data_IF_874611760431
#
_entry.id   IF_874611760431
#
_cell.length_a   1.000
_cell.length_b   1.000
_cell.length_c   1.000
_cell.angle_alpha   90.00
_cell.angle_beta   90.00
_cell.angle_gamma   90.00
#
_symmetry.space_group_name_H-M   'P 1'
#
loop_
_entity.id
_entity.type
_entity.pdbx_description
1 polymer ?
#
# COMPACT_ATOMS: atom_id res chain seq x y z
N UNK A 1 -8.07 4.29 -4.02
CA UNK A 1 -8.82 5.10 -4.14
C UNK A 1 -8.92 6.24 -3.05
N UNK A 2 -8.90 5.87 -1.68
CA UNK A 2 -9.17 7.39 -1.05
C UNK A 2 -7.65 7.68 -1.23
N UNK A 3 -6.72 7.23 -1.00
CA UNK A 3 -4.95 7.69 -1.21
C UNK A 3 -4.74 8.96 -2.46
N UNK A 4 -5.40 8.15 -3.61
CA UNK A 4 -5.40 8.74 -5.13
C UNK A 4 -6.71 10.04 -4.79
N UNK A 5 -7.64 10.03 -3.89
CA UNK A 5 -8.80 10.79 -3.78
C UNK A 5 -8.08 12.33 -2.96
N UNK A 6 -7.67 12.05 -1.76
CA UNK A 6 -6.51 12.53 -0.92
C UNK A 6 -5.51 13.19 -1.92
N UNK A 7 -4.34 12.65 -2.33
CA UNK A 7 -3.23 13.32 -2.57
C UNK A 7 -3.89 14.35 -4.38
N UNK A 8 -5.08 14.18 -5.03
CA UNK A 8 -5.79 15.18 -6.31
C UNK A 8 -6.14 16.20 -5.14
N UNK A 9 -6.90 16.04 -3.75
CA UNK A 9 -6.95 17.81 -3.49
C UNK A 9 -5.98 18.20 -2.86
N UNK A 10 -5.42 17.27 -2.11
CA UNK A 10 -4.24 17.90 -1.25
C UNK A 10 -3.36 18.54 -2.27
N UNK A 11 -2.85 18.59 -3.43
CA UNK A 11 -1.87 19.24 -4.48
C UNK A 11 -2.73 20.09 -4.97
N UNK A 12 -4.06 20.14 -5.31
CA UNK A 12 -4.43 21.65 -5.52
C UNK A 12 -5.44 22.45 -4.21
N UNK A 13 -4.54 21.79 -3.19
CA UNK A 13 -4.74 22.54 -1.85
C UNK A 13 -6.41 22.76 -1.66
N UNK A 14 -7.15 22.40 -1.57
CA UNK A 14 -8.58 22.08 -2.28
C UNK A 14 -9.11 21.42 -0.42
N UNK A 15 -10.14 22.93 -0.07
CA UNK A 15 -10.18 22.56 1.74
C UNK A 15 -9.08 22.56 2.24
N UNK A 16 -7.97 22.97 2.56
CA UNK A 16 -6.91 22.94 3.62
C UNK A 16 -7.06 23.88 4.48
N UNK A 17 -7.31 24.89 4.04
CA UNK A 17 -8.06 25.98 5.19
C UNK A 17 -9.15 25.73 6.29
N UNK A 18 -10.01 24.80 6.17
CA UNK A 18 -10.46 24.43 7.51
C UNK A 18 -9.81 23.57 8.28
N UNK A 19 -8.66 23.09 8.00
CA UNK A 19 -7.78 22.16 9.09
C UNK A 19 -6.31 23.25 9.34
N UNK A 20 -6.16 23.73 8.50
CA UNK A 20 -4.99 25.08 9.14
C UNK A 20 -5.93 25.76 9.73
N UNK A 21 -6.96 26.46 9.75
CA UNK A 21 -7.95 27.16 10.24
C UNK A 21 -7.83 26.81 12.33
N UNK A 22 -8.16 25.84 12.16
CA UNK A 22 -8.01 24.71 13.56
C UNK A 22 -6.51 25.13 13.90
N UNK A 23 -5.89 24.99 13.26
CA UNK A 23 -4.03 24.95 13.83
C UNK A 23 -3.11 23.57 13.41
N UNK A 24 -4.05 22.86 12.68
CA UNK A 24 -3.01 21.87 12.17
C UNK A 24 -2.43 22.92 11.12
N UNK A 25 -0.58 21.88 10.65
CA UNK A 25 0.17 22.03 9.91
C UNK A 25 -0.21 21.56 8.59
N UNK A 26 0.34 22.29 7.27
CA UNK A 26 0.49 21.62 6.46
C UNK A 26 1.63 20.43 6.21
N UNK A 27 2.41 20.33 7.06
CA UNK A 27 3.27 19.31 6.76
C UNK A 27 2.62 17.37 7.66
N UNK A 28 1.88 17.95 8.67
CA UNK A 28 1.07 16.87 9.09
C UNK A 28 0.34 15.82 8.09
N UNK A 29 -0.38 17.32 7.25
CA UNK A 29 -0.73 15.93 5.82
C UNK A 29 -0.04 15.58 4.99
N UNK A 30 1.39 16.01 4.96
CA UNK A 30 2.40 14.78 4.37
C UNK A 30 2.74 13.71 5.21
N UNK A 31 3.07 13.89 6.33
CA UNK A 31 2.98 12.90 7.45
C UNK A 31 1.84 11.33 7.06
N UNK A 32 0.54 12.09 7.32
CA UNK A 32 -0.06 11.18 7.27
C UNK A 32 -0.57 10.78 5.98
N UNK A 33 0.32 11.27 4.92
CA UNK A 33 -0.23 10.42 3.34
C UNK A 33 0.94 9.55 3.11
N UNK A 34 2.27 9.78 3.92
CA UNK A 34 3.16 9.05 4.06
C UNK A 34 2.54 7.78 5.02
N UNK A 35 2.47 7.57 6.11
CA UNK A 35 2.30 6.81 7.07
C UNK A 35 1.39 6.06 6.24
N UNK A 36 -0.02 6.16 5.78
CA UNK A 36 -0.82 5.76 4.81
C UNK A 36 -0.39 5.20 3.77
N UNK A 37 0.90 5.23 3.23
CA UNK A 37 1.49 4.61 2.20
C UNK A 37 2.12 3.83 2.72
N UNK A 38 3.07 3.75 3.68
CA UNK A 38 3.20 2.83 4.26
C UNK A 38 3.03 1.37 4.84
N UNK A 39 1.74 1.81 4.64
CA UNK A 39 0.54 0.92 5.19
C UNK A 39 0.26 0.06 4.30
N UNK A 40 -0.06 0.61 2.98
CA UNK A 40 0.08 -0.17 2.12
C UNK A 40 0.90 -0.84 1.49
N UNK A 41 1.99 -0.08 1.22
CA UNK A 41 3.28 -0.93 1.07
C UNK A 41 3.43 -2.56 1.67
N UNK A 42 3.17 -2.26 3.21
CA UNK A 42 3.68 -3.15 4.19
C UNK A 42 2.48 -4.43 3.85
N UNK A 43 1.50 -4.17 3.93
CA UNK A 43 0.02 -5.09 3.09
C UNK A 43 0.56 -5.78 2.00
N UNK A 44 1.04 -4.84 0.71
CA UNK A 44 1.91 -5.60 -0.42
C UNK A 44 2.49 -6.43 -0.57
N UNK A 45 3.42 -5.79 0.18
CA UNK A 45 4.88 -6.80 0.63
C UNK A 45 4.31 -8.55 1.62
N UNK A 46 3.27 -8.29 2.63
CA UNK A 46 2.78 -9.50 2.59
C UNK A 46 2.32 -10.55 1.66
N UNK A 47 1.30 -9.68 0.86
CA UNK A 47 0.49 -10.82 -0.11
C UNK A 47 1.62 -11.33 -0.99
N UNK A 48 3.06 -10.38 -1.47
CA UNK A 48 4.00 -10.81 -2.86
C UNK A 48 4.42 -11.93 -2.39
N UNK A 49 4.73 -11.93 -0.46
CA UNK A 49 6.09 -12.65 0.09
C UNK A 49 4.82 -13.78 0.16
N UNK A 50 3.30 -14.24 0.22
CA UNK A 50 2.21 -15.08 0.76
C UNK A 50 2.27 -16.04 -0.81
N UNK A 51 1.88 -14.71 -2.01
CA UNK A 51 2.17 -15.54 -3.42
C UNK A 51 3.54 -15.98 -3.87
N UNK A 52 4.69 -15.70 -3.58
CA UNK A 52 5.75 -16.23 -3.62
C UNK A 52 5.93 -17.55 -3.07
N UNK A 53 5.63 -17.21 -2.03
CA UNK A 53 5.89 -18.78 -1.16
C UNK A 53 4.94 -20.21 -1.81
N UNK A 54 3.48 -20.07 -2.22
CA UNK A 54 2.32 -20.63 -2.82
C UNK A 54 2.95 -20.91 -4.51
N UNK A 55 3.67 -19.85 -5.31
CA UNK A 55 3.80 -20.35 -6.17
C UNK A 55 5.54 -21.61 -6.19
N UNK A 56 6.34 -21.54 -5.45
CA UNK A 56 7.32 -22.51 -5.25
C UNK A 56 6.74 -23.53 -4.61
N UNK A 57 5.88 -23.63 -3.62
CA UNK A 57 5.42 -25.07 -3.20
C UNK A 57 4.58 -25.43 -4.64
N UNK A 58 3.75 -24.95 -5.24
CA UNK A 58 3.13 -25.62 -6.63
C UNK A 58 3.93 -25.78 -7.55
N UNK A 59 5.14 -25.48 -7.63
CA UNK A 59 6.77 -25.56 -8.40
C UNK A 59 6.95 -27.13 -7.98
N UNK A 60 7.06 -27.22 -6.62
CA UNK A 60 7.52 -28.39 -6.02
C UNK A 60 6.90 -29.54 -6.49
N UNK A 61 5.45 -29.50 -6.06
CA UNK A 61 4.72 -30.75 -6.34
C UNK A 61 4.36 -31.27 -7.29
N UNK A 62 4.66 -30.17 -8.66
CA UNK A 62 4.51 -30.50 -10.31
C UNK A 62 5.60 -31.19 -10.63
N UNK A 63 7.01 -31.25 -10.00
CA UNK A 63 8.52 -31.94 -10.00
C UNK A 63 8.13 -33.00 -9.53
N UNK A 64 7.64 -33.08 -8.43
CA UNK A 64 7.60 -34.54 -7.81
C UNK A 64 6.68 -35.44 -8.26
N UNK A 65 5.24 -35.04 -9.17
CA UNK A 65 4.51 -35.75 -9.62
C UNK A 65 5.05 -36.44 -10.83
N UNK A 66 5.95 -35.30 -12.03
CA UNK A 66 7.03 -35.49 -12.89
C UNK A 66 7.79 -36.61 -13.03
N UNK A 67 8.28 -36.56 -11.67
CA UNK A 67 9.30 -38.11 -11.89
C UNK A 67 8.90 -39.25 -11.50
N UNK A 68 7.26 -39.52 -11.24
CA UNK A 68 7.14 -40.93 -10.97
C UNK A 68 6.45 -41.70 -11.93
N UNK A 69 6.56 -40.90 -13.14
CA UNK A 69 5.88 -41.82 -14.65
C UNK A 69 7.76 -42.14 -15.61
#
# INVERSE_FOLDING_TARGET
RVSEQFTAMFRRKAFLHWYTGEGMDEMEFTEAESNMNDLVSEYQQYQDATADEEYDDEEEEIMDDGAEM
#
